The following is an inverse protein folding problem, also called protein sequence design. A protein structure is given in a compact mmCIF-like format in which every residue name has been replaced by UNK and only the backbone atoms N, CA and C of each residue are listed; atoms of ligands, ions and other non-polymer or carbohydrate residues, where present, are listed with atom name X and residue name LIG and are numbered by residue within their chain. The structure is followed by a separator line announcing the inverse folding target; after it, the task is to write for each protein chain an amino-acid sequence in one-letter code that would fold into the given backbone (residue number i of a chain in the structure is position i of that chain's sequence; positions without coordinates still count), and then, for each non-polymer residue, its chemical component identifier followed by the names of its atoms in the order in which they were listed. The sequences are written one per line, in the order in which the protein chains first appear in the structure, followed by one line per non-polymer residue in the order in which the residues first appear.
data_IF_594323350775
#
_entry.id   IF_594323350775
#
_cell.length_a   1.000
_cell.length_b   1.000
_cell.length_c   1.000
_cell.angle_alpha   90.00
_cell.angle_beta   90.00
_cell.angle_gamma   90.00
#
_symmetry.space_group_name_H-M   'P 1'
#
loop_
_entity.id
_entity.type
_entity.pdbx_description
1 polymer ?
#
# COMPACT_ATOMS: atom_id res chain seq x y z
N UNK A 1 1.82 22.31 11.84
CA UNK A 1 3.02 21.84 10.98
C UNK A 1 3.21 20.93 10.12
N UNK A 2 2.70 20.89 9.36
CA UNK A 2 3.20 19.81 7.93
C UNK A 2 3.46 20.23 6.90
N UNK A 3 4.94 19.79 6.81
CA UNK A 3 5.69 20.27 5.67
C UNK A 3 5.34 18.52 4.79
N UNK A 4 4.45 19.41 3.43
CA UNK A 4 4.28 18.22 2.17
C UNK A 4 5.13 18.99 1.65
N UNK A 5 6.79 18.04 1.92
CA UNK A 5 8.10 18.38 1.02
C UNK A 5 7.09 17.65 0.00
N UNK A 6 7.32 18.43 -1.20
CA UNK A 6 7.06 17.81 -3.05
C UNK A 6 8.26 17.25 -3.48
N UNK A 7 8.23 16.07 -3.42
CA UNK A 7 10.25 15.58 -3.56
C UNK A 7 10.27 13.81 -3.44
N UNK A 8 9.02 12.96 -2.50
CA UNK A 8 9.08 11.52 -2.14
C UNK A 8 8.10 11.23 -3.54
N UNK A 9 8.46 10.88 -4.67
CA UNK A 9 7.74 10.26 -5.60
C UNK A 9 7.25 8.71 -5.21
N UNK A 10 7.21 8.76 -3.73
CA UNK A 10 6.90 7.40 -3.11
C UNK A 10 5.79 7.38 -2.12
N UNK A 11 4.74 6.20 -2.17
CA UNK A 11 3.67 6.63 -1.22
C UNK A 11 3.92 5.44 -0.14
N UNK A 12 3.79 5.37 1.14
CA UNK A 12 3.41 4.38 2.10
C UNK A 12 2.15 3.90 1.38
N UNK A 13 1.92 2.53 1.95
CA UNK A 13 1.21 1.28 1.53
C UNK A 13 -0.49 1.78 2.28
N UNK A 14 -0.34 2.24 3.18
CA UNK A 14 -1.35 3.16 3.96
C UNK A 14 -1.83 4.50 3.03
N UNK A 15 -1.00 5.10 2.55
CA UNK A 15 -1.31 6.24 1.53
C UNK A 15 -1.78 5.81 0.10
N UNK A 16 -1.21 4.52 -0.36
CA UNK A 16 -1.62 3.97 -1.46
C UNK A 16 -3.19 3.99 -1.66
N UNK A 17 -3.15 3.28 -0.06
CA UNK A 17 -4.54 2.91 0.27
C UNK A 17 -5.80 3.75 0.52
N UNK A 18 -4.91 4.59 1.08
CA UNK A 18 -6.10 5.76 0.89
C UNK A 18 -6.55 6.57 -0.22
N UNK A 19 -5.58 6.52 -1.05
CA UNK A 19 -5.80 6.93 -2.52
C UNK A 19 -6.57 6.07 -3.21
N UNK A 20 -7.35 4.74 -2.95
CA UNK A 20 -7.63 3.72 -3.27
C UNK A 20 -9.49 3.45 -2.86
N UNK A 21 -8.93 4.10 -1.68
CA UNK A 21 -10.31 3.78 -0.56
C UNK A 21 -11.31 5.23 -1.16
N UNK A 22 -12.37 4.43 -1.11
CA UNK A 22 -13.39 5.44 -2.05
C UNK A 22 -14.65 5.18 -0.74
N UNK A 23 -16.17 5.88 -1.01
CA UNK A 23 -17.53 5.66 -0.58
C UNK A 23 -17.77 3.84 -0.93
N UNK A 24 -17.16 3.11 -1.91
CA UNK A 24 -17.64 1.74 -2.29
C UNK A 24 -15.92 0.74 -1.52
N UNK A 25 -14.92 1.48 -1.14
CA UNK A 25 -13.90 0.41 -0.83
C UNK A 25 -13.47 1.04 0.63
N UNK A 26 -13.23 0.40 1.88
CA UNK A 26 -12.79 0.82 3.02
C UNK A 26 -11.24 0.60 2.54
N UNK A 27 -10.67 1.39 3.43
CA UNK A 27 -9.31 1.78 3.54
C UNK A 27 -8.26 0.19 3.76
N UNK A 28 -8.99 -0.16 4.51
CA UNK A 28 -8.29 -1.29 4.77
C UNK A 28 -8.41 -2.70 4.16
N UNK A 29 -9.62 -2.70 3.12
CA UNK A 29 -10.08 -3.85 1.66
C UNK A 29 -8.65 -3.11 0.70
N UNK A 30 -8.38 -2.28 0.94
CA UNK A 30 -7.12 -1.62 -0.39
C UNK A 30 -5.90 -1.94 0.32
N UNK A 31 -5.66 -1.89 1.66
CA UNK A 31 -4.26 -2.26 2.54
C UNK A 31 -4.28 -3.77 2.02
N UNK A 32 -5.21 -4.31 2.39
CA UNK A 32 -5.21 -5.77 2.07
C UNK A 32 -5.08 -6.22 0.58
N UNK A 33 -5.55 -5.69 -0.39
CA UNK A 33 -5.26 -6.06 -1.99
C UNK A 33 -4.03 -5.49 -2.23
N UNK A 34 -3.25 -4.54 -1.96
CA UNK A 34 -2.09 -3.82 -2.19
C UNK A 34 -1.19 -5.10 -1.37
N UNK A 35 -1.17 -5.20 -0.25
CA UNK A 35 -0.59 -6.44 0.36
C UNK A 35 -0.51 -7.89 -0.75
N UNK A 36 -1.46 -8.05 -1.11
CA UNK A 36 -1.69 -9.20 -1.84
C UNK A 36 -1.11 -8.87 -3.12
N UNK A 37 -0.95 -8.00 -3.76
CA UNK A 37 -0.17 -7.61 -4.85
C UNK A 37 1.30 -7.53 -5.02
N UNK A 38 1.63 -6.85 -3.82
CA UNK A 38 3.19 -6.38 -3.43
C UNK A 38 3.77 -8.35 -3.25
N UNK A 39 2.85 -9.29 -2.58
CA UNK A 39 3.04 -10.78 -2.44
C UNK A 39 2.79 -11.16 -3.53
N UNK A 40 2.29 -11.06 -4.87
CA UNK A 40 2.38 -11.87 -5.52
C UNK A 40 3.35 -11.25 -6.82
N UNK A 41 4.03 -10.49 -6.70
CA UNK A 41 4.87 -9.25 -6.78
C UNK A 41 4.83 -8.70 -8.25
N UNK A 42 3.28 -8.93 -8.62
CA UNK A 42 2.22 -7.60 -9.39
C UNK A 42 2.56 -6.42 -8.53
N UNK A 43 2.97 -5.69 -8.19
CA UNK A 43 3.45 -4.18 -7.71
C UNK A 43 4.34 -4.32 -6.40
N UNK A 44 5.66 -3.87 -7.07
CA UNK A 44 6.63 -3.18 -7.00
C UNK A 44 6.93 -1.87 -5.74
N UNK A 45 7.29 -2.90 -4.49
CA UNK A 45 7.09 -1.98 -3.20
C UNK A 45 8.32 -2.15 -2.19
N UNK A 46 9.41 -1.25 -1.71
CA UNK A 46 10.15 -1.70 -0.75
C UNK A 46 9.23 -2.04 0.33
N UNK A 47 8.99 -3.43 0.85
CA UNK A 47 8.41 -4.48 1.57
C UNK A 47 8.96 -4.42 2.85
N UNK A 48 8.76 -3.64 3.89
CA UNK A 48 9.03 -3.96 5.46
C UNK A 48 7.98 -4.67 6.18
N UNK A 49 8.19 -5.60 6.76
CA UNK A 49 7.47 -6.62 7.82
C UNK A 49 7.82 -6.36 9.00
N UNK A 50 6.97 -6.58 9.99
CA UNK A 50 7.14 -6.14 11.24
C UNK A 50 7.32 -7.67 11.90
N UNK A 51 8.63 -7.71 12.86
CA UNK A 51 9.04 -8.89 13.43
C UNK A 51 7.67 -9.36 14.51
N UNK A 52 7.69 -10.77 14.61
CA UNK A 52 6.20 -11.58 15.06
C UNK A 52 5.89 -10.90 16.15
N UNK A 53 6.99 -10.30 16.98
CA UNK A 53 6.39 -9.77 18.52
C UNK A 53 6.00 -8.44 18.18
N UNK A 54 5.94 -7.76 17.02
CA UNK A 54 5.73 -6.23 17.24
C UNK A 54 4.05 -5.97 16.47
N UNK A 55 3.48 -6.51 16.76
CA UNK A 55 2.46 -6.63 15.83
C UNK A 55 1.26 -5.76 16.78
N UNK A 56 1.10 -4.40 15.89
CA UNK A 56 -0.26 -3.79 16.48
C UNK A 56 -1.15 -3.57 15.45
N UNK A 57 -2.68 -3.93 15.89
CA UNK A 57 -4.00 -3.47 14.75
C UNK A 57 -3.94 -4.61 13.37
N UNK A 58 -4.56 -4.22 12.97
CA UNK A 58 -5.31 -5.50 11.31
C UNK A 58 -3.93 -5.65 10.61
N UNK A 59 -4.15 -7.12 10.64
CA UNK A 59 -3.67 -8.11 10.05
C UNK A 59 -3.09 -7.80 8.69
N UNK A 60 -2.13 -7.44 7.94
CA UNK A 60 -2.17 -7.37 6.46
C UNK A 60 -1.30 -8.90 5.79
N UNK A 61 -1.36 -9.22 4.87
CA UNK A 61 -0.81 -10.32 4.59
C UNK A 61 0.61 -10.44 4.48
N UNK A 62 1.33 -11.34 5.04
CA UNK A 62 2.64 -11.43 4.60
C UNK A 62 3.14 -10.30 5.79
N UNK A 63 2.52 -10.38 6.75
CA UNK A 63 3.11 -9.30 7.89
C UNK A 63 3.64 -7.98 7.66
N UNK A 64 3.15 -7.43 6.39
CA UNK A 64 3.84 -5.89 5.80
C UNK A 64 3.10 -5.33 6.78
N UNK A 65 4.03 -3.99 7.02
CA UNK A 65 4.18 -2.68 8.15
C UNK A 65 3.50 -1.70 7.01
N UNK A 66 2.69 -1.44 6.89
CA UNK A 66 1.91 -0.51 6.18
C UNK A 66 2.10 0.61 6.21
N UNK A 67 2.90 1.58 6.98
CA UNK A 67 3.48 2.65 8.00
C UNK A 67 5.14 2.73 7.33
N UNK A 68 5.86 1.36 6.88
CA UNK A 68 7.14 1.41 6.76
C UNK A 68 7.48 0.83 5.44
N UNK A 69 6.27 0.38 4.72
CA UNK A 69 6.66 -0.50 3.28
C UNK A 69 6.23 1.17 2.52
N UNK A 70 6.96 1.29 1.63
CA UNK A 70 6.94 2.67 0.65
C UNK A 70 6.49 1.79 -0.82
N UNK A 71 5.96 2.28 -1.50
CA UNK A 71 5.16 2.27 -3.16
C UNK A 71 6.32 3.27 -3.75
N UNK A 72 6.39 2.82 -4.96
CA UNK A 72 6.75 4.32 -6.00
C UNK A 72 5.62 4.82 -6.95
N UNK A 73 5.13 6.10 -6.77
CA UNK A 73 3.75 6.31 -7.47
C UNK A 73 3.89 6.16 -9.22
N UNK A 74 4.82 5.82 -9.78
CA UNK A 74 4.89 5.11 -10.71
C UNK A 74 4.26 3.62 -11.05
N UNK A 75 4.99 3.09 -9.87
CA UNK A 75 4.69 1.44 -9.87
C UNK A 75 2.78 1.16 -9.48
N UNK A 76 2.75 2.22 -8.58
CA UNK A 76 1.20 2.30 -7.98
C UNK A 76 -0.01 3.06 -9.08
N UNK A 77 0.89 3.79 -9.66
CA UNK A 77 -0.50 4.14 -10.56
C UNK A 77 -0.63 3.03 -12.24
N UNK A 78 0.96 2.21 -12.33
CA UNK A 78 1.04 1.83 -13.54
C UNK A 78 0.23 0.53 -13.20
N UNK A 79 -0.01 -0.15 -11.71
CA UNK A 79 -0.60 -1.16 -10.89
C UNK A 79 -2.06 -1.25 -10.81
N UNK A 80 -2.01 0.18 -10.44
CA UNK A 80 -3.99 0.78 -10.15
C UNK A 80 -4.29 1.26 -11.69
N UNK A 81 -3.63 1.04 -12.89
CA UNK A 81 -3.99 1.26 -14.38
C UNK A 81 -4.73 -0.21 -15.05
N UNK A 82 -3.67 -0.95 -14.42
CA UNK A 82 -3.99 -2.89 -14.73
C UNK A 82 -5.49 -2.85 -13.78
N UNK A 83 -5.11 -2.95 -12.64
CA UNK A 83 -6.46 -3.31 -12.15
C UNK A 83 -7.72 -2.76 -11.98
N UNK A 84 -7.60 -1.40 -12.49
CA UNK A 84 -8.56 -0.60 -12.86
C UNK A 84 -9.62 -1.60 -14.45
N UNK A 85 -8.50 -2.07 -14.87
CA UNK A 85 -9.19 -2.66 -16.46
C UNK A 85 -9.37 -4.22 -16.30
N UNK A 86 -9.52 -4.78 -14.82
CA UNK A 86 -9.65 -5.94 -14.56
C UNK A 86 -10.96 -5.91 -13.90
N UNK A 87 -11.38 -5.09 -13.44
CA UNK A 87 -12.78 -4.45 -12.58
C UNK A 87 -13.98 -3.75 -13.98
#
# INVERSE_FOLDING_TARGET
MIKREPGSNVLTLLEAAREMSSASMAEHDAEVLLAAAIQHGDLHANIKRWATEQWEGRQLPGNINRLETCIARDDFDAWRKSWAKAD
#
